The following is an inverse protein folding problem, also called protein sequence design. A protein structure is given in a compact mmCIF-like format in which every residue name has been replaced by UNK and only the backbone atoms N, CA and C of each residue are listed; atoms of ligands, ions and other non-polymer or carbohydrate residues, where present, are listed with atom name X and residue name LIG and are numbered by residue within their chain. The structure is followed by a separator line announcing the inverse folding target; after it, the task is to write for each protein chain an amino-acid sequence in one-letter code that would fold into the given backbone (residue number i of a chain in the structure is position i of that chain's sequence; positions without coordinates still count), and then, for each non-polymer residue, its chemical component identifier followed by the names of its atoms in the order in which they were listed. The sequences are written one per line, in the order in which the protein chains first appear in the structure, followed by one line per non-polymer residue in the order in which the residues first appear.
data_IF_511692191065
#
_entry.id   IF_511692191065
#
_cell.length_a   1.000
_cell.length_b   1.000
_cell.length_c   1.000
_cell.angle_alpha   90.00
_cell.angle_beta   90.00
_cell.angle_gamma   90.00
#
_symmetry.space_group_name_H-M   'P 1'
#
loop_
_entity.id
_entity.type
_entity.pdbx_description
1 polymer ?
#
# COMPACT_ATOMS: atom_id res chain seq x y z
N UNK A 1 33.63 -9.03 -12.27
CA UNK A 1 33.09 -8.33 -11.17
C UNK A 1 31.80 -8.81 -11.08
N UNK A 2 30.73 -9.77 -10.74
CA UNK A 2 29.76 -10.00 -11.00
C UNK A 2 28.79 -8.40 -10.35
N UNK A 3 27.82 -8.23 -11.27
CA UNK A 3 26.55 -7.35 -10.94
C UNK A 3 25.89 -7.72 -9.92
N UNK A 4 25.19 -7.32 -9.22
CA UNK A 4 24.51 -7.68 -8.02
C UNK A 4 23.24 -7.66 -8.50
N UNK A 5 22.12 -8.85 -8.12
CA UNK A 5 21.39 -9.13 -9.01
C UNK A 5 20.24 -7.61 -8.99
N UNK A 6 19.98 -7.56 -7.88
CA UNK A 6 19.01 -6.05 -7.26
C UNK A 6 19.95 -4.96 -7.53
N UNK A 7 19.14 -3.56 -7.74
CA UNK A 7 19.47 -2.30 -7.26
C UNK A 7 20.29 -2.51 -5.64
N UNK A 8 20.37 -3.27 -4.76
CA UNK A 8 20.23 -3.36 -3.00
C UNK A 8 21.29 -4.73 -2.93
N UNK A 9 21.67 -4.99 -3.69
CA UNK A 9 22.04 -6.09 -3.37
C UNK A 9 21.85 -7.76 -3.66
N UNK A 10 22.03 -8.93 -3.71
CA UNK A 10 21.55 -9.82 -3.97
C UNK A 10 20.05 -10.66 -3.25
N UNK A 11 20.19 -9.90 -2.24
CA UNK A 11 18.89 -10.81 -1.52
C UNK A 11 17.45 -9.72 -2.63
N UNK A 12 16.56 -10.88 -2.08
CA UNK A 12 15.64 -10.36 -2.83
C UNK A 12 14.88 -9.24 -1.95
N UNK A 13 15.16 -9.48 -0.52
CA UNK A 13 14.07 -8.95 0.59
C UNK A 13 14.77 -8.50 1.90
N UNK A 14 15.56 -7.90 1.90
CA UNK A 14 16.91 -7.26 2.83
C UNK A 14 16.32 -6.73 3.92
N UNK A 15 16.29 -7.08 5.31
CA UNK A 15 15.70 -6.85 6.43
C UNK A 15 16.27 -5.09 6.55
N UNK A 16 17.63 -5.27 6.22
CA UNK A 16 17.84 -3.89 7.19
C UNK A 16 17.19 -2.46 5.86
N UNK A 17 17.26 -3.18 4.28
CA UNK A 17 16.49 -2.45 3.49
C UNK A 17 15.32 -2.03 3.88
N UNK A 18 14.43 -3.37 3.65
CA UNK A 18 12.92 -2.67 4.15
C UNK A 18 12.65 -1.73 5.49
N UNK A 19 13.59 -1.78 6.69
CA UNK A 19 13.55 -1.07 7.95
C UNK A 19 13.98 0.70 7.63
N UNK A 20 14.52 1.04 6.31
CA UNK A 20 15.01 1.94 5.79
C UNK A 20 13.45 2.29 4.77
N UNK A 21 12.94 1.48 4.10
CA UNK A 21 11.52 1.90 3.60
C UNK A 21 10.46 2.52 4.60
N UNK A 22 10.52 1.09 5.59
CA UNK A 22 9.45 2.05 6.70
C UNK A 22 9.76 3.12 7.37
N UNK A 23 11.14 3.60 7.83
CA UNK A 23 11.35 4.48 8.89
C UNK A 23 11.61 5.42 8.23
N UNK A 24 11.98 5.32 6.90
CA UNK A 24 12.59 7.00 6.46
C UNK A 24 11.66 7.05 5.35
N UNK A 25 11.97 5.85 3.89
CA UNK A 25 11.18 6.21 2.93
C UNK A 25 9.96 6.72 2.55
N UNK A 26 8.92 5.76 3.48
CA UNK A 26 7.15 6.08 3.43
C UNK A 26 6.92 7.76 4.29
N UNK A 27 7.41 7.68 5.17
CA UNK A 27 7.21 9.08 6.21
C UNK A 27 7.74 10.27 5.31
N UNK A 28 8.95 10.30 4.82
CA UNK A 28 9.53 10.94 3.81
C UNK A 28 8.55 11.80 2.21
N UNK A 29 8.12 10.34 1.59
CA UNK A 29 7.79 10.76 0.54
C UNK A 29 5.53 10.99 0.93
N UNK A 30 5.10 10.57 2.40
CA UNK A 30 3.85 11.32 2.25
C UNK A 30 4.04 12.46 3.46
N UNK A 31 5.43 12.76 4.12
CA UNK A 31 5.81 14.33 4.33
C UNK A 31 5.27 15.19 3.04
N UNK A 32 6.05 14.92 1.76
CA UNK A 32 5.77 15.65 0.86
C UNK A 32 4.81 15.51 0.09
N UNK A 33 3.61 14.94 -0.01
CA UNK A 33 2.58 14.76 -0.70
C UNK A 33 1.81 15.87 -0.09
N UNK A 34 1.96 16.02 1.76
CA UNK A 34 1.14 16.77 1.98
C UNK A 34 1.37 17.99 1.86
N UNK A 35 2.85 18.24 1.87
CA UNK A 35 3.62 19.26 1.61
C UNK A 35 3.07 20.10 0.43
N UNK A 36 2.55 19.62 -0.90
CA UNK A 36 2.06 19.80 -1.94
C UNK A 36 0.67 20.73 -1.98
N UNK A 37 0.07 20.16 -0.76
CA UNK A 37 -1.47 20.74 -0.68
C UNK A 37 -1.39 22.79 -0.01
N UNK A 38 -2.19 23.20 0.07
CA UNK A 38 -2.41 24.77 0.68
C UNK A 38 -2.38 24.76 1.98
N UNK A 39 -2.60 23.08 2.60
CA UNK A 39 -3.03 23.31 4.00
C UNK A 39 -4.19 22.32 4.16
N UNK A 40 -5.10 22.33 5.55
CA UNK A 40 -5.86 21.72 5.73
C UNK A 40 -6.84 23.08 5.62
N UNK A 41 -7.82 23.15 4.23
CA UNK A 41 -9.22 23.80 4.45
C UNK A 41 -10.13 24.27 5.23
N UNK A 42 -10.98 25.21 4.62
CA UNK A 42 -11.69 25.86 5.60
C UNK A 42 -13.20 24.77 4.98
N UNK A 43 -13.90 24.70 6.59
CA UNK A 43 -15.39 24.28 6.02
C UNK A 43 -16.01 24.54 4.73
N UNK A 44 -16.83 23.97 3.72
CA UNK A 44 -17.08 24.31 2.52
C UNK A 44 -16.82 23.78 1.48
N UNK A 45 -16.83 22.84 0.74
CA UNK A 45 -16.07 22.17 -0.25
C UNK A 45 -17.13 23.16 -1.34
N UNK A 46 -15.70 24.00 -2.19
CA UNK A 46 -16.20 23.97 -3.47
C UNK A 46 -15.58 23.10 -4.53
N UNK A 47 -16.03 23.17 -5.88
CA UNK A 47 -15.83 21.76 -6.38
C UNK A 47 -14.48 21.54 -6.93
N UNK A 48 -13.76 22.84 -6.82
CA UNK A 48 -12.51 23.47 -6.85
C UNK A 48 -11.64 22.41 -5.74
N UNK A 49 -12.07 22.78 -4.56
CA UNK A 49 -11.29 21.92 -3.31
C UNK A 49 -11.41 20.39 -3.41
N UNK A 50 -12.65 19.94 -4.08
CA UNK A 50 -12.59 18.38 -4.76
C UNK A 50 -11.84 18.12 -5.60
N UNK A 51 -11.02 19.38 -6.36
CA UNK A 51 -10.30 17.86 -7.64
C UNK A 51 -9.23 17.32 -7.23
N UNK A 52 -8.69 17.04 -6.45
CA UNK A 52 -7.64 16.39 -5.68
C UNK A 52 -8.65 15.12 -5.66
N UNK A 53 -9.05 15.27 -4.87
CA UNK A 53 -10.01 13.81 -4.31
C UNK A 53 -10.47 13.49 -5.79
N UNK A 54 -11.30 13.86 -6.58
CA UNK A 54 -11.89 13.47 -7.93
C UNK A 54 -10.42 12.73 -8.69
N UNK A 55 -9.61 13.44 -8.71
CA UNK A 55 -8.65 12.93 -9.43
C UNK A 55 -7.41 11.95 -8.88
N UNK A 56 -7.59 11.27 -7.67
CA UNK A 56 -7.39 10.27 -6.67
C UNK A 56 -8.14 9.12 -6.81
N UNK A 57 -9.67 9.28 -7.25
CA UNK A 57 -11.08 8.48 -7.38
C UNK A 57 -10.85 7.85 -9.01
N UNK A 58 -10.24 8.38 -9.75
CA UNK A 58 -10.35 8.54 -11.44
C UNK A 58 -9.17 8.00 -11.32
N UNK A 59 -8.06 7.96 -10.89
CA UNK A 59 -6.60 7.54 -10.72
C UNK A 59 -6.97 5.61 -10.33
N UNK A 60 -7.60 5.64 -9.02
CA UNK A 60 -7.76 4.62 -8.10
C UNK A 60 -9.17 3.42 -9.56
N UNK A 61 -9.71 4.51 -10.08
CA UNK A 61 -11.05 3.32 -10.98
C UNK A 61 -9.59 3.10 -12.50
N UNK A 62 -9.48 4.55 -12.65
CA UNK A 62 -8.48 3.54 -13.75
C UNK A 62 -7.23 2.27 -13.25
N UNK A 63 -6.74 2.69 -12.29
CA UNK A 63 -5.94 1.37 -11.55
C UNK A 63 -6.88 -0.05 -11.93
N UNK A 64 -7.76 -0.01 -11.41
CA UNK A 64 -8.73 -1.10 -11.57
C UNK A 64 -8.95 -1.78 -13.01
N UNK A 65 -9.04 -1.00 -13.51
CA UNK A 65 -9.16 -1.29 -15.24
C UNK A 65 -8.29 -1.51 -15.91
N UNK A 66 -6.43 -1.04 -15.41
CA UNK A 66 -5.09 -1.16 -15.49
C UNK A 66 -5.54 -2.96 -15.47
N UNK A 67 -5.14 -3.23 -14.05
CA UNK A 67 -5.17 -4.06 -13.55
C UNK A 67 -5.50 -5.14 -13.84
N UNK A 68 -6.88 -5.55 -14.11
CA UNK A 68 -8.04 -6.13 -14.57
C UNK A 68 -7.58 -6.67 -15.95
N UNK A 69 -7.10 -5.31 -16.79
CA UNK A 69 -6.97 -5.75 -18.22
C UNK A 69 -6.04 -6.28 -18.40
N UNK A 70 -4.80 -6.26 -17.75
CA UNK A 70 -3.53 -6.72 -17.20
C UNK A 70 -3.70 -8.04 -17.28
N UNK A 71 -4.58 -8.69 -16.20
CA UNK A 71 -4.62 -9.79 -15.63
C UNK A 71 -5.43 -10.90 -16.92
N UNK A 72 -6.34 -10.23 -17.47
CA UNK A 72 -7.01 -11.15 -18.52
C UNK A 72 -6.48 -11.21 -19.37
N UNK A 73 -5.07 -9.87 -20.29
CA UNK A 73 -4.19 -10.33 -21.02
C UNK A 73 -3.26 -11.11 -20.93
N UNK A 74 -2.86 -11.40 -19.67
CA UNK A 74 -1.81 -12.25 -19.47
C UNK A 74 -2.61 -14.00 -19.91
N UNK A 75 -3.71 -13.87 -18.99
CA UNK A 75 -4.42 -15.10 -18.90
C UNK A 75 -4.80 -16.11 -20.50
N UNK A 76 -5.11 -14.76 -21.13
CA UNK A 76 -5.69 -15.08 -23.22
C UNK A 76 -4.70 -15.42 -23.87
N UNK A 77 -3.40 -14.92 -23.59
CA UNK A 77 -1.84 -14.96 -24.29
C UNK A 77 -1.18 -15.98 -24.49
N UNK A 78 -1.44 -17.51 -23.20
CA UNK A 78 -0.57 -18.69 -23.23
C UNK A 78 0.44 -18.30 -22.09
N UNK A 79 0.07 -17.41 -21.38
CA UNK A 79 1.64 -17.09 -20.35
C UNK A 79 1.88 -18.28 -19.65
N UNK A 80 3.12 -18.10 -19.14
CA UNK A 80 3.51 -18.93 -17.86
C UNK A 80 2.78 -19.13 -16.79
N UNK A 81 2.59 -19.95 -16.12
CA UNK A 81 1.84 -20.61 -14.79
C UNK A 81 2.17 -19.31 -13.61
N UNK A 82 3.33 -19.32 -13.89
CA UNK A 82 4.45 -17.67 -13.12
C UNK A 82 3.60 -16.46 -13.40
N UNK A 83 3.84 -16.35 -14.80
CA UNK A 83 2.93 -14.82 -15.31
C UNK A 83 1.56 -14.83 -14.24
N UNK A 84 0.87 -15.65 -14.52
CA UNK A 84 -0.47 -15.72 -14.23
C UNK A 84 -0.67 -15.63 -13.28
N UNK A 85 0.01 -16.09 -11.75
CA UNK A 85 0.06 -16.22 -10.60
C UNK A 85 0.52 -14.62 -10.00
N UNK A 86 1.42 -14.20 -10.57
CA UNK A 86 1.74 -12.83 -10.46
C UNK A 86 0.48 -11.90 -11.07
N UNK A 87 0.15 -12.26 -12.11
CA UNK A 87 -1.24 -11.10 -12.72
C UNK A 87 -2.25 -11.47 -11.61
N UNK A 88 -2.24 -12.52 -10.94
CA UNK A 88 -3.36 -12.77 -9.85
C UNK A 88 -3.60 -11.82 -8.94
N UNK A 89 -2.29 -11.95 -8.27
CA UNK A 89 -2.13 -11.42 -6.74
C UNK A 89 -1.89 -10.09 -6.93
N UNK A 90 -1.39 -9.33 -8.32
CA UNK A 90 -1.75 -8.25 -8.25
C UNK A 90 -2.80 -7.55 -8.12
N UNK A 91 -4.11 -8.44 -8.96
CA UNK A 91 -5.47 -8.21 -9.30
C UNK A 91 -6.28 -8.00 -7.45
N UNK A 92 -5.88 -9.17 -7.22
CA UNK A 92 -6.60 -9.72 -6.26
C UNK A 92 -6.31 -8.42 -4.78
N UNK A 93 -4.92 -8.38 -4.95
CA UNK A 93 -4.40 -7.31 -4.18
C UNK A 93 -5.04 -5.87 -3.97
N UNK A 94 -5.31 -5.21 -5.40
CA UNK A 94 -6.08 -4.36 -5.98
C UNK A 94 -7.64 -4.21 -5.12
N UNK A 95 -8.17 -5.13 -5.66
CA UNK A 95 -9.40 -5.29 -4.89
C UNK A 95 -9.66 -5.57 -3.93
N UNK A 96 -8.95 -6.07 -2.60
CA UNK A 96 -8.90 -6.05 -1.63
C UNK A 96 -9.06 -5.00 -0.67
N UNK A 97 -8.05 -4.13 -1.34
CA UNK A 97 -7.64 -2.99 -0.26
C UNK A 97 -8.63 -1.43 -0.94
N UNK A 98 -8.51 -1.38 -2.17
CA UNK A 98 -8.95 -0.34 -2.94
C UNK A 98 -10.66 0.63 -2.42
N UNK A 99 -11.20 -0.38 -2.65
CA UNK A 99 -12.72 -0.17 -1.34
C UNK A 99 -12.64 0.55 -0.82
N UNK A 100 -11.81 0.06 0.22
CA UNK A 100 -11.36 0.71 2.23
C UNK A 100 -11.11 1.92 1.90
N UNK A 101 -10.13 2.15 0.63
CA UNK A 101 -9.10 3.50 1.04
C UNK A 101 -10.20 4.71 0.41
N UNK A 102 -10.77 4.11 -0.78
CA UNK A 102 -11.56 4.77 -1.47
C UNK A 102 -12.82 5.64 -0.40
N UNK A 103 -13.52 4.25 0.08
CA UNK A 103 -14.12 5.36 1.48
C UNK A 103 -13.75 6.02 2.69
N UNK A 104 -12.10 5.67 2.80
CA UNK A 104 -11.75 6.20 3.58
C UNK A 104 -11.27 7.57 2.99
N UNK A 105 -10.89 7.84 2.08
CA UNK A 105 -10.92 9.08 1.40
C UNK A 105 -11.72 10.10 1.22
N UNK A 106 -13.15 9.43 0.63
CA UNK A 106 -13.74 10.54 0.91
C UNK A 106 -14.86 10.77 2.23
N UNK A 107 -14.55 9.43 3.08
CA UNK A 107 -15.17 9.95 4.53
C UNK A 107 -13.96 11.28 5.04
N UNK A 108 -12.53 11.11 4.79
CA UNK A 108 -11.62 12.55 5.22
C UNK A 108 -12.04 13.47 4.67
N UNK A 109 -12.31 13.36 3.37
CA UNK A 109 -12.58 14.77 2.54
C UNK A 109 -13.38 15.30 3.12
N UNK A 110 -14.77 14.62 3.25
CA UNK A 110 -16.04 15.37 4.14
C UNK A 110 -16.20 15.72 5.44
N UNK A 111 -15.28 15.20 6.25
CA UNK A 111 -15.36 15.42 7.69
C UNK A 111 -14.04 15.99 8.31
N UNK A 112 -12.95 16.67 7.36
CA UNK A 112 -11.97 17.28 7.98
C UNK A 112 -11.44 17.94 6.73
N UNK A 113 -10.73 17.54 5.77
CA UNK A 113 -9.79 18.40 4.43
C UNK A 113 -9.78 17.61 3.51
N UNK A 114 -10.63 18.44 2.54
CA UNK A 114 -10.29 17.86 1.02
C UNK A 114 -9.04 17.73 0.44
N UNK A 115 -7.95 18.75 0.75
CA UNK A 115 -6.67 18.97 0.54
C UNK A 115 -5.52 17.69 1.21
N UNK A 116 -5.66 17.63 2.09
CA UNK A 116 -5.01 16.33 2.78
C UNK A 116 -5.66 14.64 2.30
N UNK A 117 -7.07 14.54 1.99
CA UNK A 117 -7.42 13.12 1.60
C UNK A 117 -7.32 13.25 -0.01
N UNK A 118 -6.95 14.15 -0.70
CA UNK A 118 -6.58 14.25 -2.06
C UNK A 118 -4.97 14.24 -2.31
N UNK A 119 -4.53 14.64 -1.28
CA UNK A 119 -3.53 14.43 -1.37
C UNK A 119 -2.51 13.14 -0.97
N UNK A 120 -3.05 12.55 0.08
CA UNK A 120 -2.91 10.87 0.51
C UNK A 120 -3.72 9.54 -0.44
N UNK A 121 -4.69 10.21 -0.86
CA UNK A 121 -5.31 9.80 -2.03
C UNK A 121 -4.52 9.85 -3.18
N UNK A 122 -3.94 10.68 -3.98
CA UNK A 122 -2.86 10.42 -4.92
C UNK A 122 -2.04 9.78 -4.70
N UNK A 123 -1.12 9.77 -3.82
CA UNK A 123 0.25 8.97 -3.24
C UNK A 123 -0.54 7.55 -3.00
N UNK A 124 -1.74 7.53 -2.94
CA UNK A 124 -2.20 6.13 -3.08
C UNK A 124 -2.05 5.16 -4.16
N UNK A 125 -2.96 5.99 -5.30
CA UNK A 125 -3.38 6.05 -6.72
C UNK A 125 -2.12 5.67 -7.10
N UNK A 126 -1.06 6.43 -7.20
CA UNK A 126 0.09 6.00 -8.26
C UNK A 126 0.90 5.16 -7.58
N UNK A 127 1.11 4.81 -6.28
CA UNK A 127 1.99 3.85 -5.34
C UNK A 127 1.21 2.47 -6.45
N UNK A 128 -0.19 2.62 -5.88
CA UNK A 128 -0.93 1.12 -6.89
C UNK A 128 -0.75 1.02 -8.42
N UNK A 129 -0.90 2.41 -9.18
CA UNK A 129 -0.36 2.06 -10.55
C UNK A 129 1.00 1.58 -11.07
N UNK A 130 1.82 2.20 -9.92
CA UNK A 130 3.29 1.35 -9.97
C UNK A 130 3.09 -0.23 -9.48
N UNK A 131 2.41 -0.92 -8.82
CA UNK A 131 2.71 -1.85 -8.46
C UNK A 131 2.85 -3.28 -9.05
N UNK A 132 1.65 -3.16 -10.03
CA UNK A 132 1.99 -4.66 -10.75
C UNK A 132 3.18 -4.23 -12.07
N UNK A 133 3.45 -2.86 -12.35
CA UNK A 133 4.78 -2.85 -12.77
C UNK A 133 6.69 -3.16 -12.31
N UNK A 134 6.14 -2.85 -10.80
CA UNK A 134 7.43 -3.26 -9.88
C UNK A 134 7.40 -4.68 -10.14
N UNK A 135 6.27 -5.50 -9.74
CA UNK A 135 6.20 -6.94 -9.71
C UNK A 135 6.28 -8.25 -11.30
N UNK A 136 6.08 -7.02 -12.27
CA UNK A 136 6.70 -7.33 -13.57
C UNK A 136 8.17 -7.09 -13.92
N UNK A 137 8.89 -6.23 -13.20
CA UNK A 137 9.96 -5.59 -13.58
C UNK A 137 11.36 -7.50 -13.48
N UNK A 138 11.00 -7.78 -12.05
CA UNK A 138 11.60 -8.60 -11.19
C UNK A 138 11.18 -9.86 -11.03
N UNK A 139 9.89 -10.07 -11.34
CA UNK A 139 9.00 -11.56 -11.87
C UNK A 139 8.99 -12.19 -10.41
N UNK A 140 8.97 -11.37 -9.50
CA UNK A 140 9.07 -11.68 -7.86
C UNK A 140 8.83 -11.09 -7.12
N UNK A 141 8.46 -10.94 -5.80
CA UNK A 141 8.14 -10.19 -4.58
C UNK A 141 9.82 -9.27 -4.30
N UNK A 142 10.02 -8.16 -4.45
CA UNK A 142 11.27 -7.54 -4.24
C UNK A 142 11.17 -6.37 -3.06
N UNK A 143 12.05 -5.95 -2.85
CA UNK A 143 12.37 -5.12 -1.59
C UNK A 143 11.82 -3.60 -2.73
N UNK A 144 11.64 -3.13 -3.99
CA UNK A 144 11.31 -2.62 -5.09
C UNK A 144 10.02 -2.09 -4.74
N UNK A 145 9.00 -3.29 -4.55
CA UNK A 145 7.73 -3.89 -4.41
C UNK A 145 7.53 -3.29 -2.91
N UNK A 146 8.29 -3.50 -2.07
CA UNK A 146 8.20 -3.25 -0.89
C UNK A 146 8.75 -1.32 -0.37
N UNK A 147 9.55 -0.80 -0.96
CA UNK A 147 9.18 0.56 -1.07
C UNK A 147 8.42 1.15 -1.58
N UNK A 148 7.43 0.56 -3.05
CA UNK A 148 6.09 0.95 -3.41
C UNK A 148 5.14 1.11 -2.35
N UNK A 149 5.14 -0.41 -1.69
CA UNK A 149 3.93 -0.64 -0.67
C UNK A 149 3.65 0.17 0.85
N UNK A 150 4.99 0.48 1.05
CA UNK A 150 5.26 1.20 2.24
C UNK A 150 4.49 2.62 2.31
N UNK A 151 4.67 2.81 1.01
CA UNK A 151 4.23 4.55 0.55
C UNK A 151 2.63 4.64 0.54
N UNK A 152 1.75 3.44 -0.22
CA UNK A 152 0.60 3.55 -0.31
C UNK A 152 -0.20 2.97 1.27
N UNK A 153 0.33 2.37 2.02
CA UNK A 153 0.34 1.31 3.76
C UNK A 153 0.26 2.74 4.86
N UNK A 154 1.48 3.57 4.26
CA UNK A 154 1.09 4.77 5.30
C UNK A 154 0.40 5.84 4.79
N UNK A 155 0.30 6.04 3.65
CA UNK A 155 -1.08 7.38 3.64
C UNK A 155 -2.51 6.11 3.84
N UNK A 156 -2.55 5.43 4.26
CA UNK A 156 -3.49 4.44 4.46
C UNK A 156 -4.14 4.76 6.23
N UNK A 157 -2.59 4.53 6.71
CA UNK A 157 -2.60 4.46 7.91
C UNK A 157 -2.97 6.11 8.99
N UNK A 158 -2.85 6.96 7.84
CA UNK A 158 -2.63 8.55 8.18
C UNK A 158 -4.20 8.51 8.02
N UNK A 159 -4.63 8.38 6.93
CA UNK A 159 -6.36 8.94 6.75
C UNK A 159 -6.40 8.02 8.20
N UNK A 160 -6.44 6.75 8.40
CA UNK A 160 -7.33 5.79 9.42
C UNK A 160 -7.28 6.25 10.95
N UNK A 161 -6.03 7.01 10.98
CA UNK A 161 -5.71 7.62 12.42
C UNK A 161 -5.68 8.55 12.79
N UNK A 162 -6.02 9.88 11.54
CA UNK A 162 -6.31 10.85 12.11
C UNK A 162 -8.05 10.75 12.06
N UNK A 163 -8.96 9.66 11.42
CA UNK A 163 -10.38 9.65 11.89
C UNK A 163 -10.35 9.38 12.95
N UNK A 164 -9.38 8.05 13.43
CA UNK A 164 -9.59 7.36 14.71
C UNK A 164 -9.69 8.83 15.73
N UNK A 165 -8.27 9.16 15.81
CA UNK A 165 -7.97 10.45 16.49
C UNK A 165 -9.21 11.63 17.01
N UNK A 166 -9.69 11.77 15.62
CA UNK A 166 -11.48 12.34 15.54
C UNK A 166 -12.32 11.88 16.33
N UNK A 167 -12.49 10.90 16.26
CA UNK A 167 -13.90 10.19 16.56
C UNK A 167 -13.81 9.66 18.21
N UNK A 168 -12.55 9.26 18.48
CA UNK A 168 -12.07 9.12 19.94
C UNK A 168 -11.63 10.05 20.54
N UNK A 169 -11.28 11.03 20.46
CA UNK A 169 -10.43 12.45 21.04
C UNK A 169 -10.80 13.48 20.51
N UNK A 170 -11.77 13.48 19.29
CA UNK A 170 -12.01 14.69 18.55
C UNK A 170 -10.82 15.59 18.72
N UNK A 171 -9.91 14.98 18.45
CA UNK A 171 -8.87 15.75 17.66
C UNK A 171 -8.48 15.88 16.33
N UNK A 172 -8.44 16.74 15.49
CA UNK A 172 -8.14 16.55 14.03
C UNK A 172 -6.49 16.60 14.06
N UNK A 173 -5.57 15.79 13.76
CA UNK A 173 -4.16 15.60 14.10
C UNK A 173 -3.24 16.18 12.79
N UNK A 174 -3.70 16.05 11.77
CA UNK A 174 -2.93 16.32 10.60
C UNK A 174 -3.62 17.96 10.68
N UNK A 175 -4.77 18.50 10.61
CA UNK A 175 -5.21 19.80 11.07
C UNK A 175 -4.01 20.25 11.88
N UNK A 176 -3.64 19.65 13.29
CA UNK A 176 -3.46 19.96 14.45
C UNK A 176 -1.71 20.01 14.19
N UNK A 177 -1.24 19.24 13.50
CA UNK A 177 0.14 19.72 13.06
C UNK A 177 0.79 20.57 12.36
N UNK A 178 -0.79 20.97 11.19
CA UNK A 178 -0.06 22.13 10.21
C UNK A 178 0.84 21.80 9.02
N UNK A 179 1.15 22.77 8.11
CA UNK A 179 2.52 22.71 6.98
C UNK A 179 3.72 22.80 7.64
N UNK A 180 4.03 22.24 9.07
CA UNK A 180 5.33 22.02 9.29
C UNK A 180 5.87 20.74 8.85
N UNK A 181 6.53 20.67 8.22
CA UNK A 181 7.23 19.42 7.57
C UNK A 181 8.04 18.25 8.38
N UNK A 182 8.60 19.36 9.54
CA UNK A 182 9.56 18.33 10.39
C UNK A 182 8.35 17.21 11.54
N UNK A 183 7.10 18.44 11.92
CA UNK A 183 5.81 17.79 12.68
C UNK A 183 5.41 16.57 11.35
N UNK A 184 4.86 16.90 10.50
CA UNK A 184 4.71 15.96 9.57
C UNK A 184 5.05 14.45 9.04
N UNK A 185 6.47 14.71 9.27
CA UNK A 185 7.25 13.63 9.22
C UNK A 185 7.32 12.91 10.56
N UNK A 186 8.03 13.68 11.64
CA UNK A 186 7.29 12.69 12.80
C UNK A 186 6.22 12.04 13.31
N UNK A 187 5.23 12.36 12.74
CA UNK A 187 4.00 12.01 13.25
C UNK A 187 3.60 11.29 12.29
N UNK A 188 3.84 11.04 11.23
CA UNK A 188 4.35 9.96 9.86
C UNK A 188 4.44 8.77 10.57
N UNK A 189 6.10 8.84 10.56
CA UNK A 189 6.96 7.91 11.48
C UNK A 189 6.28 7.33 12.33
N UNK A 190 5.87 8.00 13.76
CA UNK A 190 4.99 7.45 14.66
C UNK A 190 4.22 6.77 14.23
N UNK A 191 2.94 7.11 13.24
CA UNK A 191 1.52 6.23 12.61
C UNK A 191 2.50 5.03 12.22
N UNK A 192 3.57 5.36 11.31
CA UNK A 192 3.97 3.74 10.34
C UNK A 192 4.78 3.02 11.60
N UNK A 193 5.29 3.36 13.01
CA UNK A 193 5.86 2.60 13.75
C UNK A 193 4.92 1.59 14.55
N UNK A 194 3.83 2.89 14.74
CA UNK A 194 2.52 2.17 15.75
C UNK A 194 2.20 0.97 14.34
N UNK A 195 1.84 0.82 14.08
CA UNK A 195 0.84 0.43 12.60
C UNK A 195 1.75 -0.76 12.78
N UNK A 196 3.03 -0.94 12.54
CA UNK A 196 3.83 -2.08 12.31
C UNK A 196 3.46 -2.91 13.48
N UNK A 197 3.28 -2.43 14.66
CA UNK A 197 3.30 -3.51 16.00
C UNK A 197 2.13 -3.41 16.20
N UNK A 198 1.55 -3.14 15.86
CA UNK A 198 -0.07 -3.24 15.64
C UNK A 198 -0.38 -4.74 14.81
N UNK A 199 0.26 -4.59 13.81
CA UNK A 199 0.25 -5.49 12.60
C UNK A 199 1.02 -6.69 12.67
N UNK A 200 2.06 -7.10 13.52
CA UNK A 200 2.85 -7.86 13.45
C UNK A 200 2.27 -9.27 14.14
N UNK A 201 1.30 -8.96 15.25
CA UNK A 201 0.96 -10.24 16.16
C UNK A 201 0.07 -11.17 15.07
N UNK A 202 -0.51 -10.08 14.58
CA UNK A 202 -1.90 -10.47 13.27
C UNK A 202 -1.15 -11.68 12.01
N UNK A 203 0.11 -10.87 11.98
CA UNK A 203 0.76 -10.87 10.66
C UNK A 203 1.56 -12.78 11.18
N UNK A 204 2.18 -12.43 12.00
CA UNK A 204 2.99 -13.48 12.82
C UNK A 204 2.06 -15.20 12.97
N UNK A 205 0.88 -14.41 12.86
CA UNK A 205 -0.40 -15.57 13.56
C UNK A 205 -1.01 -16.23 12.20
N UNK A 206 -1.11 -15.30 11.32
CA UNK A 206 -1.39 -15.71 9.58
C UNK A 206 -0.38 -16.58 9.05
N UNK A 207 0.85 -16.14 9.61
CA UNK A 207 1.81 -16.99 8.97
C UNK A 207 2.57 -18.19 9.24
N UNK A 208 2.41 -18.34 10.64
CA UNK A 208 1.91 -19.79 11.31
C UNK A 208 1.01 -20.95 10.90
N UNK A 209 -0.39 -20.37 10.57
CA UNK A 209 -1.13 -21.22 10.22
C UNK A 209 -1.45 -21.20 8.79
N UNK A 210 -0.68 -20.34 7.79
CA UNK A 210 -0.45 -20.77 6.00
C UNK A 210 0.62 -21.66 6.55
N UNK A 211 1.85 -21.66 6.87
CA UNK A 211 3.06 -22.59 6.72
C UNK A 211 2.85 -24.07 7.30
N UNK A 212 1.40 -24.24 8.36
CA UNK A 212 1.09 -24.83 8.96
C UNK A 212 0.29 -25.69 7.66
N UNK A 213 -0.80 -25.31 6.92
CA UNK A 213 -1.35 -25.26 6.26
C UNK A 213 -0.77 -26.03 5.01
N UNK A 214 0.38 -25.48 4.29
CA UNK A 214 1.04 -25.53 3.40
C UNK A 214 1.86 -27.60 3.76
N UNK A 215 2.92 -27.54 4.78
CA UNK A 215 3.25 -28.55 5.07
C UNK A 215 1.88 -29.80 5.38
N UNK A 216 1.05 -29.34 5.85
CA UNK A 216 -0.25 -30.32 5.49
C UNK A 216 -0.57 -31.04 4.58
N UNK A 217 -0.53 -30.53 3.34
CA UNK A 217 -0.81 -30.54 2.04
C UNK A 217 0.58 -31.36 1.51
N UNK A 218 1.57 -31.01 1.72
CA UNK A 218 3.00 -31.44 1.19
C UNK A 218 2.76 -33.04 1.60
N UNK A 219 2.57 -33.20 2.89
CA UNK A 219 2.68 -34.50 3.63
C UNK A 219 1.48 -35.54 2.92
N UNK A 220 0.11 -34.73 2.93
CA UNK A 220 -1.01 -35.89 2.35
C UNK A 220 -0.64 -36.13 0.56
N UNK A 221 0.50 -35.46 -0.08
CA UNK A 221 0.28 -35.54 -1.11
C UNK A 221 1.62 -36.52 -1.30
N UNK A 222 2.75 -36.65 -0.47
CA UNK A 222 3.34 -37.89 -0.15
C UNK A 222 2.77 -39.13 0.09
N UNK A 223 1.98 -39.04 1.08
CA UNK A 223 1.47 -40.79 1.23
C UNK A 223 0.49 -40.70 0.17
N UNK A 224 -0.19 -40.41 -0.36
CA UNK A 224 -0.59 -40.61 -1.56
C UNK A 224 0.13 -41.51 -3.03
N UNK A 225 1.54 -40.32 -3.09
CA UNK A 225 2.34 -41.20 -3.91
C UNK A 225 2.63 -42.57 -3.60
N UNK A 226 2.76 -43.17 -2.04
CA UNK A 226 3.44 -43.77 -1.59
C UNK A 226 2.15 -45.65 -1.74
N UNK A 227 0.79 -44.76 -1.71
CA UNK A 227 0.47 -45.48 -1.77
C UNK A 227 0.00 -46.31 -3.38
N UNK A 228 0.35 -45.58 -3.80
CA UNK A 228 -0.05 -45.74 -5.96
C UNK A 228 1.11 -47.25 -6.46
N UNK A 229 2.31 -46.90 -5.92
CA UNK A 229 3.59 -47.57 -5.99
C UNK A 229 3.58 -48.51 -5.39
#
# INVERSE_FOLDING_TARGET
MASSRYLWGDDKMDPRVWMFCVLLWSPAVSTASLMCTDGPGAPGTTFEDLRWIITSTLLVALSIYSINTFNVSIKTTGSSAAAIAISERCMVNTIETQPIVLAMIWIHAVLFDANTAGALGLQYSIARLLYPYFYGVYGEYTMMIQFNSQVWWLAQYLLFTNLSMKVLLDVNLLGLLGQNPLYLFLASLGVGIVMIFVQLPFGMTYFKVTKAGCQWKESAESIAHLQMA
#
